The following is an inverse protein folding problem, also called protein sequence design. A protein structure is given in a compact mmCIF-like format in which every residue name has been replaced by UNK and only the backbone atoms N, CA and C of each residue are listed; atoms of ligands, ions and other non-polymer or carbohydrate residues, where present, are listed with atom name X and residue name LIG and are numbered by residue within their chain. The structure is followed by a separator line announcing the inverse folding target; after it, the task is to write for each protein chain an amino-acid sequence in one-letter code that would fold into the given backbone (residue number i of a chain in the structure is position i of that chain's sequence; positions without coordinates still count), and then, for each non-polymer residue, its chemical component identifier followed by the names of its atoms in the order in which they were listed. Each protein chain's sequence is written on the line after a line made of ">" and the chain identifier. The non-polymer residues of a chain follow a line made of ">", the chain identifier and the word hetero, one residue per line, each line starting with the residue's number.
data_IF_591249663646
#
_entry.id   IF_591249663646
#
_cell.length_a   1.000
_cell.length_b   1.000
_cell.length_c   1.000
_cell.angle_alpha   90.00
_cell.angle_beta   90.00
_cell.angle_gamma   90.00
#
_symmetry.space_group_name_H-M   'P 1'
#
loop_
_entity.id
_entity.type
_entity.pdbx_description
1 polymer ?
#
# COMPACT_ATOMS: atom_id res chain seq x y z
N UNK A 1 9.10 -1.04 -13.16
CA UNK A 1 8.43 -1.00 -11.69
C UNK A 1 7.66 0.77 -11.84
N UNK A 2 6.94 0.59 -10.93
CA UNK A 2 6.23 2.05 -10.23
C UNK A 2 6.62 1.94 -8.73
N UNK A 3 6.40 3.18 -8.23
CA UNK A 3 6.28 3.67 -7.00
C UNK A 3 4.99 4.19 -6.29
N UNK A 4 4.54 3.28 -5.30
CA UNK A 4 2.72 3.60 -4.97
C UNK A 4 3.48 4.77 -4.38
N UNK A 5 2.08 5.95 -4.03
CA UNK A 5 2.01 6.54 -2.78
C UNK A 5 1.44 5.93 -1.78
N UNK A 6 1.67 6.27 -0.67
CA UNK A 6 1.25 5.42 0.83
C UNK A 6 -0.33 5.24 0.66
N UNK A 7 -1.16 6.39 -0.26
CA UNK A 7 -2.79 6.24 -0.22
C UNK A 7 -2.72 5.55 -1.13
N UNK A 8 -2.17 5.48 -2.44
CA UNK A 8 -2.87 4.64 -3.37
C UNK A 8 -2.57 2.93 -2.73
N UNK A 9 -1.54 2.70 -2.37
CA UNK A 9 -1.29 1.39 -1.60
C UNK A 9 -2.34 0.82 -0.41
N UNK A 10 -2.15 1.80 0.45
CA UNK A 10 -3.48 1.48 1.37
C UNK A 10 -4.90 1.27 1.02
N UNK A 11 -5.29 2.06 -0.09
CA UNK A 11 -6.33 2.04 -0.89
C UNK A 11 -6.46 0.65 -1.56
N UNK A 12 -5.46 0.34 -2.26
CA UNK A 12 -5.19 -0.87 -3.02
C UNK A 12 -5.41 -2.39 -2.12
N UNK A 13 -4.48 -2.21 -0.99
CA UNK A 13 -4.79 -3.10 0.11
C UNK A 13 -5.99 -3.54 0.62
N UNK A 14 -6.73 -2.44 1.25
CA UNK A 14 -8.18 -2.51 1.30
C UNK A 14 -9.25 -2.82 0.58
N UNK A 15 -8.79 -2.70 -1.10
CA UNK A 15 -10.10 -2.76 -1.52
C UNK A 15 -10.95 -1.87 -1.72
N UNK A 16 -10.17 -0.21 -0.96
CA UNK A 16 -11.22 0.66 -1.12
C UNK A 16 -11.61 1.35 -1.93
N UNK A 17 -13.09 1.39 -2.52
CA UNK A 17 -13.56 2.66 -3.58
C UNK A 17 -13.26 3.64 -4.28
N UNK A 18 -11.93 4.19 -3.42
CA UNK A 18 -11.26 5.41 -3.92
C UNK A 18 -10.57 5.49 -4.86
N UNK A 19 -10.10 4.37 -4.87
CA UNK A 19 -9.11 3.41 -6.21
C UNK A 19 -9.92 3.39 -7.55
N UNK A 20 -9.86 4.92 -8.03
CA UNK A 20 -10.19 4.26 -9.56
C UNK A 20 -9.89 3.31 -10.40
N UNK A 21 -10.75 2.40 -10.99
CA UNK A 21 -10.35 1.52 -11.77
C UNK A 21 -9.27 1.58 -12.88
N UNK A 22 -8.90 2.68 -13.24
CA UNK A 22 -7.69 3.47 -14.05
C UNK A 22 -6.24 2.76 -13.32
N UNK A 23 -6.81 3.43 -11.87
CA UNK A 23 -5.14 2.86 -11.20
C UNK A 23 -5.13 1.79 -10.79
N UNK A 24 -6.20 0.55 -10.80
CA UNK A 24 -6.45 -0.58 -10.66
C UNK A 24 -5.85 -1.58 -11.41
N UNK A 25 -5.83 -1.07 -12.88
CA UNK A 25 -5.09 -1.36 -14.39
C UNK A 25 -4.27 -1.11 -14.08
N UNK A 26 -3.75 0.44 -14.05
CA UNK A 26 -2.01 0.55 -14.03
C UNK A 26 -1.15 -0.29 -12.66
N UNK A 27 -1.73 -0.94 -11.80
CA UNK A 27 -1.34 -1.40 -10.85
C UNK A 27 -0.99 -3.01 -11.12
N UNK A 28 -2.30 -3.54 -11.84
CA UNK A 28 -2.59 -4.65 -12.77
C UNK A 28 -0.80 -5.34 -14.04
N UNK A 29 -0.62 -4.05 -14.38
CA UNK A 29 -0.32 -3.68 -15.59
C UNK A 29 1.14 -3.84 -14.89
N UNK A 30 1.40 -2.98 -14.31
CA UNK A 30 3.07 -2.98 -13.40
C UNK A 30 3.24 -4.33 -12.28
N UNK A 31 2.56 -5.22 -12.02
CA UNK A 31 2.91 -6.05 -10.92
C UNK A 31 3.96 -7.01 -11.38
N UNK A 32 4.10 -7.81 -12.71
CA UNK A 32 4.80 -8.38 -13.19
C UNK A 32 6.32 -8.00 -13.47
N UNK A 33 6.26 -6.20 -13.42
CA UNK A 33 7.49 -5.03 -13.39
C UNK A 33 7.94 -4.91 -12.04
N UNK A 34 7.13 -4.79 -11.34
CA UNK A 34 7.78 -4.79 -9.61
C UNK A 34 6.74 -3.67 -9.33
N UNK A 35 6.03 -3.73 -8.19
CA UNK A 35 5.43 -2.41 -7.27
C UNK A 35 6.60 -2.08 -6.15
N UNK A 36 7.16 -0.94 -6.29
CA UNK A 36 7.47 -0.28 -5.03
C UNK A 36 6.88 0.41 -4.10
N UNK A 37 7.13 0.41 -3.12
CA UNK A 37 6.57 1.14 -1.87
C UNK A 37 7.94 1.94 -0.77
N UNK A 38 8.17 3.08 -0.61
CA UNK A 38 8.96 3.81 0.45
C UNK A 38 8.99 3.67 1.73
N UNK A 39 9.89 3.07 2.30
CA UNK A 39 10.11 2.85 3.43
C UNK A 39 9.78 3.99 4.38
N UNK A 40 9.38 5.08 4.02
CA UNK A 40 8.73 5.93 4.27
C UNK A 40 7.25 5.82 4.79
N UNK A 41 6.76 5.14 3.83
CA UNK A 41 5.12 5.28 3.46
C UNK A 41 4.86 4.03 4.65
N UNK A 42 5.73 3.26 4.82
CA UNK A 42 5.77 2.55 6.29
C UNK A 42 5.24 3.27 7.75
N UNK A 43 5.78 4.04 7.65
CA UNK A 43 6.17 4.82 8.77
C UNK A 43 4.44 6.17 8.88
N UNK A 44 4.45 6.60 7.93
CA UNK A 44 3.37 7.70 7.22
C UNK A 44 2.05 6.53 7.99
N UNK A 45 2.03 5.19 7.56
CA UNK A 45 0.26 4.33 7.51
C UNK A 45 0.77 4.13 9.23
N UNK A 46 1.96 4.26 9.91
CA UNK A 46 1.46 3.76 11.33
C UNK A 46 1.31 4.96 11.99
N UNK A 47 1.87 6.24 11.35
CA UNK A 47 1.45 7.62 12.02
C UNK A 47 -0.27 8.07 11.62
N UNK A 48 -0.67 7.51 10.80
CA UNK A 48 -1.77 7.58 10.20
C UNK A 48 -2.92 6.62 11.17
N UNK A 49 -2.30 5.78 11.84
CA UNK A 49 -3.09 4.69 12.41
C UNK A 49 -2.44 4.93 14.54
N UNK A 50 -1.70 5.76 14.58
CA UNK A 50 -1.71 6.37 15.63
C UNK A 50 -2.16 7.71 15.83
N UNK A 51 -2.93 8.22 15.05
CA UNK A 51 -3.49 9.70 15.38
C UNK A 51 -5.25 9.13 14.85
N UNK A 52 -5.27 8.38 14.35
CA UNK A 52 -6.95 7.89 14.28
C UNK A 52 -7.29 8.01 13.12
N UNK A 53 -6.57 8.32 12.16
CA UNK A 53 -6.79 8.93 10.44
C UNK A 53 -7.01 7.41 9.35
N UNK A 54 -6.71 6.66 10.17
CA UNK A 54 -6.45 5.19 9.38
C UNK A 54 -6.96 3.79 10.44
N UNK A 55 -8.34 3.79 10.35
CA UNK A 55 -8.50 2.29 10.79
C UNK A 55 -8.55 1.20 10.39
N UNK A 56 -7.35 0.35 10.80
CA UNK A 56 -7.08 -0.98 10.41
C UNK A 56 -7.98 -2.02 10.55
N UNK A 57 -8.17 -3.07 9.99
CA UNK A 57 -9.08 -4.06 11.00
C UNK A 57 -8.06 -5.34 11.90
N UNK A 58 -6.22 -4.87 11.90
CA UNK A 58 -5.75 -5.77 12.29
C UNK A 58 -4.39 -4.72 13.05
N UNK A 59 -3.48 -5.09 13.77
CA UNK A 59 -2.56 -4.47 14.15
C UNK A 59 -1.56 -3.40 12.90
N UNK A 60 -1.22 -2.42 13.30
CA UNK A 60 0.10 -2.05 12.14
C UNK A 60 1.10 -3.32 11.28
N UNK A 61 1.50 -3.94 12.46
CA UNK A 61 2.45 -4.53 11.76
C UNK A 61 2.24 -5.65 11.08
N UNK A 62 0.82 -6.24 11.26
CA UNK A 62 0.31 -7.29 10.77
C UNK A 62 -0.26 -6.78 9.64
N UNK A 63 -1.20 -5.49 9.37
CA UNK A 63 -1.28 -4.82 8.19
C UNK A 63 0.16 -5.05 6.99
N UNK A 64 0.86 -4.32 7.44
CA UNK A 64 2.16 -3.88 6.68
C UNK A 64 2.83 -5.41 6.31
N UNK A 65 2.89 -6.14 7.40
CA UNK A 65 3.60 -7.61 6.42
C UNK A 65 2.61 -8.19 5.73
N UNK A 66 1.33 -8.03 5.67
CA UNK A 66 0.23 -8.52 4.64
C UNK A 66 -0.06 -7.69 3.33
N UNK A 67 0.70 -6.91 3.62
CA UNK A 67 0.39 -5.41 2.86
C UNK A 67 1.73 -5.65 1.58
N UNK A 68 2.73 -6.08 2.10
CA UNK A 68 4.51 -6.00 1.50
C UNK A 68 4.44 -8.02 1.02
N UNK A 69 3.73 -8.91 1.40
CA UNK A 69 3.57 -9.92 1.26
C UNK A 69 3.16 -10.13 -0.06
N UNK A 70 1.91 -9.14 -0.91
CA UNK A 70 1.78 -9.28 -2.12
C UNK A 70 2.68 -8.84 -3.46
N UNK A 71 2.28 -9.80 -4.43
CA UNK A 71 2.89 -10.53 -5.25
C UNK A 71 3.66 -9.03 -6.13
N UNK A 72 5.03 -8.58 -6.16
CA UNK A 72 5.65 -7.56 -6.82
C UNK A 72 6.12 -6.69 -5.95
N UNK A 73 5.34 -6.95 -4.71
CA UNK A 73 5.87 -5.71 -3.69
C UNK A 73 7.14 -5.64 -3.80
N UNK A 74 7.83 -4.65 -2.98
CA UNK A 74 9.27 -4.08 -3.23
C UNK A 74 9.10 -2.71 -2.05
N UNK A 75 10.38 -3.17 -1.12
CA UNK A 75 10.14 -1.89 -0.22
C UNK A 75 11.49 -0.81 -1.04
N UNK A 76 11.15 0.14 -1.28
CA UNK A 76 12.66 1.37 -1.35
C UNK A 76 13.09 1.90 -0.50
N UNK A 77 14.31 2.30 -0.22
CA UNK A 77 14.78 3.44 0.27
C UNK A 77 14.72 4.48 0.19
#
# INVERSE_FOLDING_TARGET
>A
MILLDTHIWVWWVDGNQRLTQQHQEWIQQYQLQGLGVSIFSCWEVAKLVENNRLILSCSVSEWLKNALAYPGMQLSI
#
